data_IF_791409780149
#
_entry.id   IF_791409780149
#
_cell.length_a   1.000
_cell.length_b   1.000
_cell.length_c   1.000
_cell.angle_alpha   90.00
_cell.angle_beta   90.00
_cell.angle_gamma   90.00
#
_symmetry.space_group_name_H-M   'P 1'
#
loop_
_entity.id
_entity.type
_entity.pdbx_description
1 polymer ?
#
# COMPACT_ATOMS: atom_id res chain seq x y z
N UNK A 1 -4.21 -13.73 14.68
CA UNK A 1 -2.86 -12.86 15.66
C UNK A 1 -2.26 -12.03 15.16
N UNK A 2 -3.13 -10.89 15.21
CA UNK A 2 -2.29 -9.83 14.95
C UNK A 2 -1.18 -8.84 15.33
N UNK A 3 -0.09 -9.49 15.70
CA UNK A 3 0.92 -8.97 16.35
C UNK A 3 1.57 -7.48 16.26
N UNK A 4 1.83 -6.38 17.15
CA UNK A 4 2.06 -5.36 17.57
C UNK A 4 4.31 -5.14 16.95
N UNK A 5 4.16 -4.25 15.63
CA UNK A 5 5.65 -3.93 15.16
C UNK A 5 6.70 -3.79 16.14
N UNK A 6 7.34 -4.56 16.77
CA UNK A 6 8.58 -4.52 18.06
C UNK A 6 9.73 -3.27 17.45
N UNK A 7 9.68 -2.11 17.52
CA UNK A 7 10.85 -1.11 17.10
C UNK A 7 11.74 -1.54 17.42
N UNK A 8 12.01 -2.88 18.35
CA UNK A 8 13.37 -3.07 18.81
C UNK A 8 13.88 -3.48 18.42
N UNK A 9 12.83 -4.53 17.21
CA UNK A 9 13.88 -6.06 15.93
C UNK A 9 14.81 -4.97 14.99
N UNK A 10 16.05 -5.12 14.91
CA UNK A 10 16.80 -4.78 14.26
C UNK A 10 16.44 -4.77 12.64
N UNK A 11 15.36 -5.57 11.93
CA UNK A 11 14.58 -5.85 11.28
C UNK A 11 13.56 -4.14 11.30
N UNK A 12 12.97 -4.11 11.99
CA UNK A 12 12.09 -3.23 12.41
C UNK A 12 12.25 -1.88 11.49
N UNK A 13 13.19 -1.31 11.04
CA UNK A 13 13.57 0.08 10.46
C UNK A 13 13.34 -0.53 8.97
N UNK A 14 13.71 -1.89 8.89
CA UNK A 14 14.01 -2.62 7.23
C UNK A 14 12.51 -2.81 6.87
N UNK A 15 11.39 -3.36 7.47
CA UNK A 15 10.17 -3.29 7.44
C UNK A 15 9.55 -2.05 6.82
N UNK A 16 9.88 -0.87 8.20
CA UNK A 16 9.03 0.63 7.93
C UNK A 16 9.29 1.12 6.26
N UNK A 17 10.90 1.01 5.64
CA UNK A 17 11.23 1.14 4.89
C UNK A 17 10.69 0.66 3.52
N UNK A 18 10.54 -0.58 3.95
CA UNK A 18 9.79 -1.38 2.59
C UNK A 18 8.12 -1.01 2.67
N UNK A 19 7.82 -0.90 3.83
CA UNK A 19 6.15 -0.51 3.53
C UNK A 19 6.17 0.91 3.25
N UNK A 20 6.93 1.77 3.76
CA UNK A 20 6.82 3.52 3.49
C UNK A 20 7.32 3.43 1.18
N UNK A 21 7.66 2.59 1.18
CA UNK A 21 7.60 2.62 -0.61
C UNK A 21 6.84 1.61 -0.89
N UNK A 22 6.29 0.98 -0.53
CA UNK A 22 4.79 0.31 -1.21
C UNK A 22 3.71 1.13 -0.94
N UNK A 23 3.75 2.35 0.14
CA UNK A 23 2.59 3.43 -0.04
C UNK A 23 3.08 4.87 -0.59
N UNK A 24 4.09 4.77 -1.55
CA UNK A 24 4.85 5.78 -2.52
C UNK A 24 4.40 4.80 -3.79
N UNK A 25 4.74 3.96 -4.12
CA UNK A 25 4.60 2.83 -5.58
C UNK A 25 2.54 3.39 -5.24
N UNK A 26 2.12 2.77 -4.14
CA UNK A 26 0.72 3.32 -4.47
C UNK A 26 0.20 4.44 -4.56
N UNK A 27 0.32 5.62 -4.21
CA UNK A 27 0.07 6.89 -4.17
C UNK A 27 0.56 7.55 -5.72
N UNK A 28 2.12 7.11 -6.13
CA UNK A 28 2.08 7.40 -7.69
C UNK A 28 0.84 6.52 -8.73
N UNK A 29 0.98 5.85 -8.47
CA UNK A 29 0.12 4.82 -8.94
C UNK A 29 -1.67 5.28 -9.15
N UNK A 30 -2.26 5.63 -7.85
CA UNK A 30 -3.29 6.23 -8.02
C UNK A 30 -3.35 7.71 -8.65
N UNK A 31 -2.03 8.60 -8.55
CA UNK A 31 -2.13 10.04 -9.09
C UNK A 31 -1.90 9.51 -10.35
N UNK A 32 -1.35 8.30 -11.37
CA UNK A 32 -1.40 7.97 -12.44
C UNK A 32 -2.87 7.82 -12.81
N UNK A 33 -3.39 7.05 -12.38
CA UNK A 33 -5.07 6.91 -12.86
C UNK A 33 -5.71 7.92 -12.81
N UNK A 34 -5.64 8.99 -11.59
CA UNK A 34 -6.41 10.20 -11.90
C UNK A 34 -6.34 11.27 -13.23
N UNK A 35 -4.67 10.94 -13.43
CA UNK A 35 -4.16 11.77 -13.72
C UNK A 35 -4.95 11.66 -15.47
N UNK A 36 -4.38 10.16 -15.72
CA UNK A 36 -4.92 9.46 -16.97
C UNK A 36 -6.84 9.99 -17.26
N UNK A 37 -7.21 10.23 -16.63
CA UNK A 37 -8.84 10.50 -16.62
C UNK A 37 -9.15 11.65 -16.68
N UNK A 38 -8.00 12.73 -16.71
CA UNK A 38 -8.27 13.92 -16.68
C UNK A 38 -9.08 14.91 -15.06
N UNK A 39 -8.49 14.08 -13.91
CA UNK A 39 -8.91 14.47 -12.90
C UNK A 39 -10.37 13.48 -12.36
N UNK A 40 -10.42 13.67 -10.96
CA UNK A 40 -11.71 13.39 -10.76
C UNK A 40 -13.02 14.47 -10.67
N UNK A 41 -14.09 14.07 -11.37
CA UNK A 41 -14.90 14.83 -11.67
C UNK A 41 -16.36 13.29 -11.90
N UNK A 42 -17.69 14.38 -12.30
CA UNK A 42 -18.86 13.28 -11.83
C UNK A 42 -18.89 11.79 -13.13
N UNK A 43 -18.39 12.12 -14.08
CA UNK A 43 -18.13 11.52 -15.20
C UNK A 43 -16.74 10.42 -15.08
N UNK A 44 -16.16 10.44 -14.60
CA UNK A 44 -14.63 9.68 -14.36
C UNK A 44 -14.42 9.29 -12.68
N UNK A 45 -15.15 9.65 -11.97
CA UNK A 45 -15.05 9.37 -10.53
C UNK A 45 -15.74 7.57 -10.72
N UNK A 46 -16.58 7.38 -11.28
CA UNK A 46 -16.70 5.75 -11.17
C UNK A 46 -15.54 4.77 -11.61
N UNK A 47 -15.25 5.46 -12.73
CA UNK A 47 -13.92 4.99 -13.04
C UNK A 47 -12.57 4.55 -12.30
N UNK A 48 -12.65 6.08 -11.90
CA UNK A 48 -11.33 5.90 -11.11
C UNK A 48 -11.25 5.59 -9.62
N UNK A 49 -12.55 5.38 -9.32
CA UNK A 49 -12.91 4.60 -8.04
C UNK A 49 -12.84 2.74 -8.17
N UNK A 50 -13.07 2.53 -9.31
CA UNK A 50 -13.01 1.03 -9.63
C UNK A 50 -11.56 0.58 -9.81
N UNK A 51 -10.69 1.62 -10.19
CA UNK A 51 -9.32 1.40 -10.62
C UNK A 51 -8.80 1.24 -9.18
N UNK A 52 -9.04 2.43 -8.66
CA UNK A 52 -8.32 2.90 -7.23
C UNK A 52 -8.97 1.16 -5.92
N UNK A 53 -10.25 1.00 -6.25
CA UNK A 53 -10.43 -0.02 -5.61
C UNK A 53 -9.54 -1.50 -5.86
N UNK A 54 -9.08 -1.49 -7.66
CA UNK A 54 -7.76 -2.85 -7.61
C UNK A 54 -6.62 -2.64 -7.55
N UNK A 55 -5.80 -1.02 -6.68
CA UNK A 55 -5.05 -0.90 -6.61
C UNK A 55 -4.74 -1.49 -5.20
N UNK A 56 -5.97 -0.41 -4.29
CA UNK A 56 -6.19 -1.16 -2.69
C UNK A 56 -5.72 -2.50 -2.20
N UNK A 57 -6.64 -3.69 -3.58
CA UNK A 57 -6.75 -5.38 -3.20
C UNK A 57 -4.77 -5.46 -3.64
N UNK A 58 -4.45 -4.93 -4.57
CA UNK A 58 -2.84 -5.12 -4.91
C UNK A 58 -1.99 -4.83 -3.74
N UNK A 59 -2.55 -3.37 -3.19
CA UNK A 59 -1.75 -3.12 -2.03
C UNK A 59 -1.70 -3.94 -0.92
N UNK A 60 -3.05 -4.28 -0.53
CA UNK A 60 -3.44 -5.47 0.49
C UNK A 60 -2.66 -6.74 0.37
N UNK A 61 -2.72 -7.10 -0.80
CA UNK A 61 -1.71 -8.64 -0.44
C UNK A 61 0.15 -8.25 -0.88
N UNK A 62 0.55 -7.30 -1.00
CA UNK A 62 1.98 -6.44 -1.09
C UNK A 62 2.06 -6.55 0.31
N UNK A 63 1.59 -5.64 0.92
CA UNK A 63 1.55 -5.84 2.52
C UNK A 63 1.44 -6.77 3.56
N UNK A 64 0.57 -8.01 2.49
CA UNK A 64 0.33 -9.44 3.52
C UNK A 64 1.83 -9.92 3.40
N UNK A 65 2.03 -9.97 2.33
CA UNK A 65 3.25 -10.67 2.20
C UNK A 65 4.64 -10.32 2.61
N UNK A 66 4.73 -8.93 3.13
CA UNK A 66 6.06 -8.21 3.41
C UNK A 66 5.68 -8.52 5.19
N UNK A 67 4.82 -8.31 5.38
CA UNK A 67 4.33 -8.79 6.92
C UNK A 67 4.90 -10.37 7.24
N UNK A 68 4.49 -11.22 6.38
CA UNK A 68 4.66 -12.18 6.58
C UNK A 68 6.73 -12.48 6.40
N UNK A 69 7.22 -12.14 5.35
CA UNK A 69 8.48 -11.86 5.30
C UNK A 69 9.14 -11.06 6.57
N UNK A 70 8.58 -10.39 6.93
CA UNK A 70 8.81 -9.92 8.81
C UNK A 70 8.44 -10.83 9.74
N UNK A 71 7.80 -11.28 9.59
CA UNK A 71 7.00 -11.88 10.60
C UNK A 71 7.77 -12.23 12.15
N UNK A 72 8.66 -11.86 12.43
CA UNK A 72 9.54 -12.25 13.26
C UNK A 72 9.51 -10.63 13.74
N UNK A 73 9.38 -9.36 13.38
CA UNK A 73 9.74 -8.46 13.70
C UNK A 73 8.26 -7.56 14.27
N UNK A 74 6.98 -8.97 14.44
CA UNK A 74 5.95 -8.67 15.05
C UNK A 74 5.74 -9.47 16.58
N UNK A 75 5.24 -9.13 17.05
CA UNK A 75 4.52 -9.42 18.54
C UNK A 75 3.72 -9.68 19.05
#
# INVERSE_FOLDING_TARGET
>A
MSGKLNNNHPDAEKYLREFEELRIKFNSAYDAVVEKHGGVNKDTMRIITKEHHALVKELGVEIRVLKGKYRQVFK
#
